data_IF_706845885801
#
_entry.id   IF_706845885801
#
_cell.length_a   1.000
_cell.length_b   1.000
_cell.length_c   1.000
_cell.angle_alpha   90.00
_cell.angle_beta   90.00
_cell.angle_gamma   90.00
#
_symmetry.space_group_name_H-M   'P 1'
#
loop_
_entity.id
_entity.type
_entity.pdbx_description
1 polymer ?
#
# COMPACT_ATOMS: atom_id res chain seq x y z
N UNK A 1 31.39 16.38 -25.94
CA UNK A 1 30.07 15.65 -26.75
C UNK A 1 29.45 14.47 -26.86
N UNK A 2 30.23 13.54 -27.77
CA UNK A 2 29.97 12.09 -27.25
C UNK A 2 30.05 11.01 -26.25
N UNK A 3 31.15 11.67 -25.15
CA UNK A 3 31.41 11.07 -24.12
C UNK A 3 30.72 11.56 -23.22
N UNK A 4 29.96 12.95 -22.93
CA UNK A 4 29.10 13.58 -22.41
C UNK A 4 28.18 12.80 -22.12
N UNK A 5 27.43 12.91 -23.86
CA UNK A 5 26.39 12.17 -23.84
C UNK A 5 25.99 10.44 -23.20
N UNK A 6 26.68 9.96 -23.63
CA UNK A 6 26.93 8.78 -23.35
C UNK A 6 26.99 8.65 -21.55
N UNK A 7 27.64 9.36 -20.45
CA UNK A 7 27.66 9.43 -19.11
C UNK A 7 26.31 9.95 -18.99
N UNK A 8 25.64 10.91 -19.97
CA UNK A 8 24.27 11.31 -19.09
C UNK A 8 23.35 9.86 -19.49
N UNK A 9 23.22 8.75 -20.69
CA UNK A 9 22.40 8.18 -20.83
C UNK A 9 23.15 6.92 -19.39
N UNK A 10 24.33 6.47 -19.26
CA UNK A 10 24.38 5.82 -18.18
C UNK A 10 23.41 6.17 -16.92
N UNK A 11 23.83 7.48 -16.44
CA UNK A 11 23.20 8.41 -15.52
C UNK A 11 21.17 7.78 -15.52
N UNK A 12 20.90 7.97 -16.22
CA UNK A 12 19.36 7.62 -16.73
C UNK A 12 18.72 6.28 -16.55
N UNK A 13 19.30 5.51 -17.12
CA UNK A 13 19.48 4.17 -17.38
C UNK A 13 19.48 3.76 -16.01
N UNK A 14 20.70 4.10 -15.29
CA UNK A 14 21.11 3.70 -13.75
C UNK A 14 20.22 4.65 -12.50
N UNK A 15 19.35 5.52 -12.98
CA UNK A 15 18.32 6.28 -12.35
C UNK A 15 16.97 5.20 -12.11
N UNK A 16 16.52 4.76 -13.67
CA UNK A 16 15.39 3.71 -14.43
C UNK A 16 15.72 2.44 -13.26
N UNK A 17 17.07 1.94 -13.10
CA UNK A 17 16.78 0.78 -12.37
C UNK A 17 17.19 0.91 -10.82
N UNK A 18 17.45 2.13 -10.36
CA UNK A 18 16.91 2.45 -8.82
C UNK A 18 15.60 2.01 -8.83
N UNK A 19 14.50 3.17 -9.67
CA UNK A 19 13.41 3.29 -9.13
C UNK A 19 12.71 2.05 -9.71
N UNK A 20 12.84 1.09 -10.76
CA UNK A 20 12.11 -0.28 -10.44
C UNK A 20 12.79 -1.00 -9.73
N UNK A 21 14.23 -0.85 -8.85
CA UNK A 21 14.12 -1.55 -7.54
C UNK A 21 13.72 -1.01 -6.61
N UNK A 22 13.06 0.44 -6.27
CA UNK A 22 12.45 0.42 -5.80
C UNK A 22 10.85 0.42 -5.47
N UNK A 23 10.65 0.49 -6.64
CA UNK A 23 9.26 -0.48 -6.58
C UNK A 23 8.86 -1.93 -6.60
N UNK A 24 10.15 -2.67 -6.47
CA UNK A 24 10.14 -3.82 -6.43
C UNK A 24 10.07 -4.08 -4.45
N UNK A 25 11.30 -3.45 -4.28
CA UNK A 25 11.00 -3.17 -2.90
C UNK A 25 9.89 -3.12 -1.46
N UNK A 26 9.24 -1.82 -1.93
CA UNK A 26 7.49 -1.39 -1.72
C UNK A 26 6.78 -2.64 -1.66
N UNK A 27 6.69 -3.27 -3.09
CA UNK A 27 6.09 -4.33 -2.71
C UNK A 27 6.55 -5.55 -2.30
N UNK A 28 7.49 -5.40 -1.72
CA UNK A 28 7.99 -7.09 -0.97
C UNK A 28 7.77 -6.09 0.60
N UNK A 29 7.89 -5.34 0.73
CA UNK A 29 7.79 -4.85 2.41
C UNK A 29 6.05 -4.42 2.56
N UNK A 30 5.52 -4.08 1.47
CA UNK A 30 3.59 -3.94 1.56
C UNK A 30 3.13 -5.24 1.72
N UNK A 31 3.73 -6.58 0.75
CA UNK A 31 3.37 -7.66 0.87
C UNK A 31 2.99 -8.59 2.44
N UNK A 32 4.41 -8.34 2.68
CA UNK A 32 5.28 -8.60 4.59
C UNK A 32 3.47 -8.16 5.52
N UNK A 33 3.69 -6.75 5.08
CA UNK A 33 2.88 -5.99 5.88
C UNK A 33 1.17 -6.68 5.71
N UNK A 34 0.73 -7.04 4.88
CA UNK A 34 -0.49 -7.42 4.46
C UNK A 34 -0.34 -8.90 4.79
N UNK A 35 0.25 -9.68 4.73
CA UNK A 35 0.51 -11.65 5.63
C UNK A 35 0.65 -11.09 7.39
N UNK A 36 1.05 -9.98 7.75
CA UNK A 36 1.31 -9.81 9.01
C UNK A 36 0.01 -9.52 9.87
N UNK A 37 -0.51 -8.46 8.53
CA UNK A 37 -1.96 -8.01 9.24
C UNK A 37 -2.60 -9.07 9.46
N UNK A 38 -3.21 -10.28 8.13
CA UNK A 38 -3.89 -11.23 8.20
C UNK A 38 -3.71 -12.03 9.38
N UNK A 39 -2.74 -12.19 9.71
CA UNK A 39 -2.56 -12.79 11.32
C UNK A 39 -2.79 -12.34 12.27
N UNK A 40 -2.79 -10.87 12.33
CA UNK A 40 -3.51 -10.45 13.59
C UNK A 40 -5.06 -9.78 13.54
N UNK A 41 -5.10 -9.93 12.22
CA UNK A 41 -6.58 -9.08 12.67
C UNK A 41 -7.45 -9.86 13.34
N UNK A 42 -7.14 -11.30 13.32
CA UNK A 42 -8.47 -12.41 14.31
C UNK A 42 -8.42 -12.21 15.50
N UNK A 43 -7.31 -11.59 16.07
CA UNK A 43 -6.54 -11.57 17.14
C UNK A 43 -6.85 -10.54 17.84
N UNK A 44 -7.92 -9.07 16.97
CA UNK A 44 -8.48 -8.05 17.60
C UNK A 44 -9.76 -8.04 18.28
N UNK A 45 -9.50 -7.32 19.03
CA UNK A 45 -10.66 -7.23 19.91
C UNK A 45 -11.67 -5.83 18.77
N UNK A 46 -13.17 -6.40 18.94
CA UNK A 46 -13.98 -5.66 17.69
C UNK A 46 -14.11 -4.33 17.99
N UNK A 47 -13.50 -3.55 19.19
CA UNK A 47 -13.63 -2.11 18.89
C UNK A 47 -12.47 -1.80 18.15
N UNK A 48 -10.76 -2.68 18.28
CA UNK A 48 -10.00 -1.91 17.36
C UNK A 48 -10.46 -2.52 16.08
N UNK A 49 -10.68 -3.93 15.59
CA UNK A 49 -11.72 -3.83 14.16
C UNK A 49 -12.20 -3.03 13.67
N UNK A 50 -13.29 -2.60 14.14
CA UNK A 50 -14.35 -1.60 13.88
C UNK A 50 -13.88 -0.47 13.55
N UNK A 51 -12.54 0.23 14.36
CA UNK A 51 -11.52 1.00 13.95
C UNK A 51 -10.50 1.12 12.78
N UNK A 52 -10.36 0.18 12.83
CA UNK A 52 -9.31 0.15 11.43
C UNK A 52 -10.19 -0.18 10.32
N UNK A 53 -11.49 -1.27 10.46
CA UNK A 53 -12.51 -1.19 9.57
C UNK A 53 -13.11 0.53 8.54
N UNK A 54 -13.12 1.43 9.37
CA UNK A 54 -13.52 2.73 9.19
C UNK A 54 -12.08 3.36 8.52
N UNK A 55 -11.54 3.34 9.10
CA UNK A 55 -9.78 4.27 8.98
C UNK A 55 -9.60 3.97 7.53
N UNK A 56 -9.60 2.22 7.26
CA UNK A 56 -9.18 2.14 5.72
C UNK A 56 -10.25 2.49 5.08
N UNK A 57 -11.72 2.49 5.25
CA UNK A 57 -12.90 2.98 4.26
C UNK A 57 -12.63 4.06 3.67
N UNK A 58 -11.92 5.00 5.26
CA UNK A 58 -11.86 6.35 4.23
C UNK A 58 -10.30 6.47 3.55
N UNK A 59 -9.75 5.83 3.94
CA UNK A 59 -8.32 5.68 3.27
C UNK A 59 -8.31 5.30 2.11
N UNK A 60 -8.98 4.42 1.48
CA UNK A 60 -9.10 3.78 -0.02
C UNK A 60 -9.97 4.79 -0.88
N UNK A 61 -10.29 5.36 0.09
CA UNK A 61 -11.22 6.78 -0.87
C UNK A 61 -10.37 7.53 -1.55
N UNK A 62 -9.72 8.02 -0.52
CA UNK A 62 -8.92 9.13 -0.51
C UNK A 62 -7.54 9.61 -1.24
N UNK A 63 -7.96 9.37 -2.59
CA UNK A 63 -7.16 9.89 -3.41
C UNK A 63 -6.45 10.47 -3.57
N UNK A 64 -6.49 11.82 -2.89
CA UNK A 64 -5.96 13.51 -2.60
C UNK A 64 -4.65 13.06 -1.80
N UNK A 65 -4.48 11.96 -0.67
CA UNK A 65 -3.76 11.93 0.29
C UNK A 65 -2.73 10.50 -0.08
N UNK A 66 -3.62 9.77 -0.84
CA UNK A 66 -2.62 8.98 -1.54
C UNK A 66 -1.42 9.54 -2.60
N UNK A 67 -1.94 10.52 -3.07
CA UNK A 67 -1.54 11.20 -4.28
C UNK A 67 -0.57 12.26 -3.27
N UNK A 68 -0.82 12.98 -2.51
CA UNK A 68 0.12 14.00 -1.89
C UNK A 68 1.35 13.05 -1.07
N UNK A 69 1.00 11.85 -0.32
CA UNK A 69 2.17 10.91 0.17
C UNK A 69 3.22 10.45 -0.25
N UNK A 70 2.71 9.46 -1.72
CA UNK A 70 3.15 8.48 -2.67
C UNK A 70 3.55 8.76 -3.63
N UNK A 71 3.19 9.91 -3.94
CA UNK A 71 3.29 10.49 -5.50
C UNK A 71 2.83 9.79 -6.33
N UNK A 72 3.97 9.28 -7.68
CA UNK A 72 3.45 8.63 -8.80
C UNK A 72 3.02 7.24 -8.03
N UNK A 73 3.44 6.38 -6.90
CA UNK A 73 2.88 5.36 -6.33
C UNK A 73 1.67 5.35 -5.99
N UNK A 74 1.14 6.46 -5.75
CA UNK A 74 -0.63 6.29 -5.50
C UNK A 74 -1.11 5.22 -5.91
N UNK A 75 -1.64 4.72 -6.85
CA UNK A 75 -1.69 3.66 -7.30
C UNK A 75 -1.43 2.72 -6.83
N UNK A 76 -0.50 2.32 -6.01
CA UNK A 76 -0.01 0.74 -5.51
C UNK A 76 -0.51 1.19 -3.76
N UNK A 77 -0.05 1.99 -3.78
CA UNK A 77 -0.85 2.86 -2.05
C UNK A 77 -2.03 2.48 -1.89
N UNK A 78 -3.12 2.76 -2.76
CA UNK A 78 -4.93 2.43 -2.78
C UNK A 78 -4.89 1.26 -3.03
N UNK A 79 -4.36 0.34 -3.64
CA UNK A 79 -4.44 -1.26 -3.96
C UNK A 79 -4.16 -1.54 -2.76
N UNK A 80 -3.33 -1.41 -2.01
CA UNK A 80 -2.63 -1.83 -0.31
C UNK A 80 -3.79 -1.40 0.33
N UNK A 81 -4.21 -0.37 0.62
CA UNK A 81 -5.70 0.01 1.52
C UNK A 81 -6.95 -0.52 1.21
N UNK A 82 -6.84 -1.06 -0.39
CA UNK A 82 -8.07 -1.58 -0.49
C UNK A 82 -7.88 -3.22 -0.02
N UNK A 83 -6.84 -3.89 -0.19
CA UNK A 83 -6.58 -5.33 0.17
C UNK A 83 -6.57 -5.04 1.76
N UNK A 84 -6.51 -4.15 2.64
CA UNK A 84 -6.29 -4.38 4.18
C UNK A 84 -7.90 -4.17 4.63
N UNK A 85 -8.23 -3.41 3.69
CA UNK A 85 -9.90 -3.08 4.02
C UNK A 85 -10.78 -4.38 3.41
N UNK A 86 -10.25 -5.07 2.89
CA UNK A 86 -10.48 -6.34 2.39
C UNK A 86 -10.80 -7.48 3.48
N UNK A 87 -9.51 -7.26 4.28
CA UNK A 87 -9.01 -8.40 5.15
C UNK A 87 -9.58 -8.05 6.60
N UNK A 88 -9.90 -6.36 6.68
CA UNK A 88 -10.88 -6.27 7.83
C UNK A 88 -12.32 -6.68 7.56
N UNK A 89 -12.81 -6.32 6.37
CA UNK A 89 -14.59 -6.81 6.23
C UNK A 89 -14.20 -8.07 6.03
N UNK A 90 -13.56 -8.53 5.64
CA UNK A 90 -14.07 -10.34 5.87
C UNK A 90 -14.15 -11.02 7.61
N UNK A 91 -13.27 -10.57 8.39
CA UNK A 91 -13.21 -10.77 9.62
C UNK A 91 -14.17 -9.81 10.40
N UNK A 92 -14.82 -8.69 9.97
CA UNK A 92 -15.70 -8.62 10.02
C UNK A 92 -17.50 -8.94 10.22
N UNK A 93 -17.14 -9.38 9.06
CA UNK A 93 -18.57 -10.03 8.27
C UNK A 93 -18.50 -11.50 8.64
N UNK A 94 -17.12 -11.91 9.19
CA UNK A 94 -17.21 -13.92 10.39
C UNK A 94 -17.72 -13.16 11.59
N UNK A 95 -17.66 -12.27 12.20
CA UNK A 95 -17.81 -12.14 13.47
C UNK A 95 -19.30 -11.70 13.68
N UNK A 96 -20.10 -11.32 12.86
CA UNK A 96 -21.67 -10.19 12.45
C UNK A 96 -21.73 -9.24 12.73
N UNK A 97 -20.17 -8.77 12.61
CA UNK A 97 -20.04 -7.03 13.08
C UNK A 97 -21.09 -6.24 12.09
N UNK A 98 -22.20 -5.17 12.91
CA UNK A 98 -22.38 -4.80 11.73
C UNK A 98 -22.01 -3.15 10.91
N UNK A 99 -21.35 -3.39 10.33
CA UNK A 99 -20.59 -2.19 9.53
C UNK A 99 -21.18 -0.64 8.79
N UNK A 100 -22.43 -1.00 9.22
CA UNK A 100 -23.18 0.48 8.47
C UNK A 100 -22.89 1.52 8.95
#
# INVERSE_FOLDING_TARGET
>A
METEIIVIILVIVMFVVLIYLFAKLLNVIQNGTLRRQEQRIPKFNDKKLMRGYRSLNHQRKNKFLAIYLTGFYYKSTLAMYEKQFQLYQAEVERRGLDAS
#
